data_IF_689324023505
#
_entry.id   IF_689324023505
#
_cell.length_a   1.000
_cell.length_b   1.000
_cell.length_c   1.000
_cell.angle_alpha   90.00
_cell.angle_beta   90.00
_cell.angle_gamma   90.00
#
_symmetry.space_group_name_H-M   'P 1'
#
loop_
_entity.id
_entity.type
_entity.pdbx_description
1 polymer ?
#
# COMPACT_ATOMS: atom_id res chain seq x y z
N UNK A 1 1.36 15.70 -10.16
CA UNK A 1 2.13 14.72 -9.13
C UNK A 1 1.72 13.93 -9.11
N UNK A 2 2.46 12.90 -7.94
CA UNK A 2 1.81 12.00 -6.89
C UNK A 2 2.63 12.19 -5.50
N UNK A 3 1.24 12.12 -5.08
CA UNK A 3 1.08 12.23 -3.21
C UNK A 3 1.33 11.20 -2.72
N UNK A 4 2.25 11.26 -1.83
CA UNK A 4 2.61 10.51 -0.68
C UNK A 4 2.72 10.73 1.12
N UNK A 5 2.23 10.01 1.86
CA UNK A 5 1.45 10.52 2.83
C UNK A 5 1.07 9.40 4.05
N UNK A 6 1.58 9.41 5.38
CA UNK A 6 0.94 8.94 6.52
C UNK A 6 0.00 9.02 7.39
N UNK A 7 -1.01 10.16 6.83
CA UNK A 7 -1.80 10.59 7.52
C UNK A 7 -3.14 10.26 6.44
N UNK A 8 -3.94 9.53 6.79
CA UNK A 8 -5.93 9.51 5.67
C UNK A 8 -6.52 10.78 5.67
N UNK A 9 -6.28 11.22 6.69
CA UNK A 9 -6.79 12.86 6.54
C UNK A 9 -6.81 13.65 5.80
N UNK A 10 -5.72 13.74 4.79
CA UNK A 10 -5.43 14.64 3.45
C UNK A 10 -6.03 14.09 2.38
N UNK A 11 -6.08 12.93 2.31
CA UNK A 11 -7.48 12.42 1.06
C UNK A 11 -8.25 13.26 0.21
N UNK A 12 -8.49 13.65 0.57
CA UNK A 12 -10.05 14.61 0.66
C UNK A 12 -9.53 15.94 0.51
N UNK A 13 -8.58 16.49 0.76
CA UNK A 13 -7.63 17.19 0.27
C UNK A 13 -7.09 17.44 -0.69
N UNK A 14 -6.72 16.32 -1.22
CA UNK A 14 -5.80 16.38 -2.69
C UNK A 14 -7.22 15.59 -3.75
N UNK A 15 -7.97 14.87 -2.96
CA UNK A 15 -8.79 15.01 -4.30
C UNK A 15 -9.72 16.69 -4.44
N UNK A 16 -9.40 17.00 -4.08
CA UNK A 16 -10.05 18.55 -4.16
C UNK A 16 -9.82 19.41 -5.19
N UNK A 17 -10.57 19.82 -6.31
CA UNK A 17 -10.10 20.78 -7.21
C UNK A 17 -9.25 21.54 -7.26
N UNK A 18 -9.73 22.66 -6.44
CA UNK A 18 -8.16 23.51 -6.18
C UNK A 18 -6.65 22.97 -5.65
N UNK A 19 -6.49 21.53 -5.30
CA UNK A 19 -5.15 21.27 -4.57
C UNK A 19 -4.06 21.26 -5.32
N UNK A 20 -4.46 20.95 -6.48
CA UNK A 20 -2.74 19.99 -7.14
C UNK A 20 -2.76 22.03 -8.47
N UNK A 21 -3.55 22.59 -8.75
CA UNK A 21 -3.68 23.74 -9.47
C UNK A 21 -2.82 25.21 -8.52
N UNK A 22 -3.26 24.98 -6.74
CA UNK A 22 -2.48 25.44 -5.96
C UNK A 22 -1.16 25.33 -5.79
N UNK A 23 -0.58 24.27 -5.29
CA UNK A 23 0.45 23.40 -5.06
C UNK A 23 1.20 23.47 -6.29
N UNK A 24 1.28 23.58 -7.92
CA UNK A 24 1.65 24.00 -8.82
C UNK A 24 2.03 25.60 -8.91
N UNK A 25 1.11 26.19 -8.57
CA UNK A 25 1.19 27.82 -8.46
C UNK A 25 2.12 28.31 -7.23
N UNK A 26 2.19 27.72 -6.12
CA UNK A 26 3.34 27.66 -4.92
C UNK A 26 4.30 27.57 -5.21
N UNK A 27 4.69 26.01 -6.08
CA UNK A 27 6.02 25.44 -6.51
C UNK A 27 6.59 26.61 -7.72
N UNK A 28 5.91 26.93 -8.84
CA UNK A 28 6.30 27.89 -9.49
C UNK A 28 6.69 29.07 -9.11
N UNK A 29 6.15 29.84 -8.18
CA UNK A 29 6.60 30.52 -7.89
C UNK A 29 7.94 30.70 -6.46
N UNK A 30 8.33 29.51 -6.73
CA UNK A 30 10.25 28.96 -6.01
C UNK A 30 10.24 29.78 -4.38
N UNK A 31 11.41 30.82 -4.47
CA UNK A 31 11.21 31.56 -3.28
C UNK A 31 10.81 32.96 -3.40
N UNK A 32 10.02 33.21 -4.27
CA UNK A 32 8.69 34.27 -4.17
C UNK A 32 8.02 34.23 -3.19
N UNK A 33 7.92 35.45 -2.40
CA UNK A 33 6.95 35.74 -1.33
C UNK A 33 5.43 35.41 -1.45
N UNK A 34 4.90 34.17 -1.89
CA UNK A 34 3.40 34.19 -2.44
C UNK A 34 2.52 35.11 -0.92
N UNK A 35 1.80 36.31 -1.95
CA UNK A 35 0.91 36.98 -0.95
C UNK A 35 -1.05 36.26 -1.10
N UNK A 36 -1.30 36.50 0.12
CA UNK A 36 -3.04 36.49 -0.21
C UNK A 36 -3.70 37.17 -1.43
N UNK A 37 -3.12 38.41 -1.99
CA UNK A 37 -3.28 39.16 -2.97
C UNK A 37 -3.41 38.20 -4.16
N UNK A 38 -1.94 37.55 -4.01
CA UNK A 38 -1.59 37.12 -5.78
C UNK A 38 -2.67 35.39 -6.24
N UNK A 39 -2.82 34.99 -4.58
CA UNK A 39 -3.88 33.71 -4.49
C UNK A 39 -5.28 33.98 -5.16
N UNK A 40 -5.50 35.33 -4.34
CA UNK A 40 -7.18 35.53 -4.27
C UNK A 40 -7.52 35.60 -6.11
N UNK A 41 -6.16 36.63 -6.59
CA UNK A 41 -5.96 36.58 -8.51
C UNK A 41 -5.98 35.30 -9.25
N UNK A 42 -5.37 34.59 -8.78
CA UNK A 42 -4.87 33.30 -9.39
C UNK A 42 -6.85 32.52 -9.47
N UNK A 43 -6.74 32.56 -7.74
CA UNK A 43 -7.86 31.66 -7.82
C UNK A 43 -9.04 32.68 -7.25
N UNK A 44 -10.37 33.22 -8.22
CA UNK A 44 -10.76 33.81 -7.64
C UNK A 44 -12.55 33.06 -7.24
N UNK A 45 -12.29 32.39 -6.96
CA UNK A 45 -13.35 31.19 -6.68
C UNK A 45 -13.76 31.08 -5.07
N UNK A 46 -14.96 31.59 -4.36
CA UNK A 46 -15.63 32.36 -3.59
C UNK A 46 -15.34 30.69 -2.43
N UNK A 47 -14.77 29.86 -2.07
CA UNK A 47 -14.75 28.90 -1.28
C UNK A 47 -12.82 28.35 -1.38
N UNK A 48 -12.15 29.58 -1.74
CA UNK A 48 -11.02 29.56 -2.06
C UNK A 48 -10.21 29.31 -0.84
N UNK A 49 -10.23 30.74 0.04
CA UNK A 49 -9.77 31.28 1.16
C UNK A 49 -9.91 30.25 2.20
N UNK A 50 -11.01 29.26 2.37
CA UNK A 50 -11.75 28.36 3.05
C UNK A 50 -10.97 27.25 2.67
N UNK A 51 -10.72 26.68 1.86
CA UNK A 51 -9.61 25.59 1.36
C UNK A 51 -8.20 25.81 1.11
N UNK A 52 -8.20 27.09 1.49
CA UNK A 52 -6.54 27.60 2.31
C UNK A 52 -6.09 27.39 3.71
N UNK A 53 -7.63 27.94 4.58
CA UNK A 53 -7.71 27.78 5.91
C UNK A 53 -7.34 26.26 5.77
N UNK A 54 -7.94 25.60 5.33
CA UNK A 54 -8.21 23.86 5.56
C UNK A 54 -6.53 23.45 5.46
N UNK A 55 -6.04 24.10 4.50
CA UNK A 55 -4.55 23.55 3.83
C UNK A 55 -3.51 23.73 4.93
N UNK A 56 -3.68 25.19 5.62
CA UNK A 56 -2.98 25.48 6.79
C UNK A 56 -3.10 24.58 7.87
N UNK A 57 -4.37 24.56 8.35
CA UNK A 57 -4.40 23.68 9.30
C UNK A 57 -3.58 22.14 9.68
N UNK A 58 -4.36 21.58 7.79
CA UNK A 58 -3.42 19.95 8.10
C UNK A 58 -2.11 20.66 7.62
N UNK A 59 -1.00 21.38 8.16
CA UNK A 59 0.09 21.26 7.72
C UNK A 59 0.80 21.25 6.26
N UNK A 60 -0.08 21.50 5.13
CA UNK A 60 0.53 21.48 3.56
C UNK A 60 0.69 22.47 3.15
N UNK A 61 0.23 23.71 3.45
CA UNK A 61 1.22 25.27 2.99
C UNK A 61 1.13 25.61 4.45
N UNK A 62 2.55 26.33 4.68
CA UNK A 62 3.23 26.98 6.03
C UNK A 62 2.72 28.50 5.12
N UNK A 63 2.20 29.48 6.64
CA UNK A 63 1.53 30.82 6.23
C UNK A 63 2.78 31.13 7.42
N UNK A 64 3.70 32.13 6.75
CA UNK A 64 4.48 33.13 7.76
C UNK A 64 4.94 34.26 7.49
N UNK A 65 4.88 35.49 8.06
CA UNK A 65 4.50 36.73 7.91
C UNK A 65 3.86 37.58 7.12
N UNK A 66 2.65 36.14 6.78
CA UNK A 66 1.36 36.49 5.85
C UNK A 66 2.34 36.40 4.37
N UNK A 67 3.00 35.65 4.12
CA UNK A 67 3.76 34.80 3.02
C UNK A 67 3.10 32.98 3.08
N UNK A 68 2.64 32.83 1.98
CA UNK A 68 2.16 31.44 2.00
C UNK A 68 3.39 30.31 0.88
N UNK A 69 3.17 29.36 1.01
CA UNK A 69 4.44 28.41 0.89
C UNK A 69 4.04 26.89 0.97
N UNK A 70 4.47 25.56 0.07
CA UNK A 70 4.45 24.61 -0.07
C UNK A 70 5.49 24.23 1.35
N UNK A 71 4.49 23.70 2.49
CA UNK A 71 5.24 22.28 3.36
C UNK A 71 5.98 21.51 3.13
N UNK A 72 5.72 20.51 1.89
CA UNK A 72 6.08 19.85 2.01
C UNK A 72 7.40 19.67 0.45
N UNK A 73 8.02 18.61 0.43
CA UNK A 73 8.97 18.66 -0.19
C UNK A 73 8.56 17.92 -1.75
N UNK A 74 8.76 17.93 -3.29
CA UNK A 74 8.56 17.55 -4.03
C UNK A 74 10.02 17.01 -4.48
N UNK A 75 9.84 15.63 -5.09
CA UNK A 75 11.17 14.75 -5.54
C UNK A 75 11.20 14.81 -6.90
N UNK A 76 12.67 14.60 -7.36
CA UNK A 76 12.56 14.15 -8.84
C UNK A 76 13.29 12.85 -9.24
N UNK A 77 13.50 12.27 -10.43
CA UNK A 77 13.86 10.79 -10.26
C UNK A 77 15.26 10.88 -9.94
N UNK A 78 16.01 12.03 -9.84
CA UNK A 78 17.39 12.05 -9.37
C UNK A 78 17.89 12.12 -8.27
N UNK A 79 16.59 12.40 -7.55
CA UNK A 79 17.10 12.68 -5.83
C UNK A 79 17.71 11.25 -5.22
N UNK A 80 18.12 11.46 -4.28
CA UNK A 80 18.66 10.42 -3.69
C UNK A 80 19.48 9.41 -3.98
N UNK A 81 19.76 9.37 -5.30
CA UNK A 81 20.24 7.86 -6.36
C UNK A 81 21.28 7.16 -5.23
N UNK A 82 21.87 7.65 -5.18
CA UNK A 82 23.42 6.98 -4.18
C UNK A 82 22.44 6.14 -2.41
N UNK A 83 21.71 6.91 -1.75
CA UNK A 83 21.10 6.50 -0.50
C UNK A 83 20.46 5.39 -0.71
N UNK A 84 19.44 5.40 -2.37
CA UNK A 84 18.69 4.27 -2.81
C UNK A 84 19.08 3.35 -3.13
N UNK A 85 20.07 3.34 -4.17
CA UNK A 85 20.85 2.24 -4.35
C UNK A 85 21.63 1.60 -3.29
N UNK A 86 22.48 2.43 -2.45
CA UNK A 86 22.79 1.94 -1.24
C UNK A 86 21.60 0.84 -0.60
N UNK A 87 20.53 1.29 -0.07
CA UNK A 87 19.28 0.47 0.76
C UNK A 87 19.01 -0.51 -0.12
N UNK A 88 19.03 -0.59 -1.13
CA UNK A 88 18.26 -1.15 -2.37
C UNK A 88 19.37 -2.96 -2.18
N UNK A 89 20.48 -2.52 -2.40
CA UNK A 89 21.63 -3.39 -1.94
C UNK A 89 21.48 -4.29 -0.62
N UNK A 90 21.43 -3.15 0.15
CA UNK A 90 21.46 -3.86 1.57
C UNK A 90 19.99 -4.87 1.60
N UNK A 91 18.56 -4.33 1.17
CA UNK A 91 17.58 -4.97 1.35
C UNK A 91 17.83 -6.32 0.17
N UNK A 92 18.23 -6.39 -0.69
CA UNK A 92 18.41 -7.46 -1.60
C UNK A 92 19.59 -8.44 -0.87
N UNK A 93 20.33 -8.27 -0.18
CA UNK A 93 21.61 -8.87 0.98
C UNK A 93 21.03 -9.91 1.94
N UNK A 94 19.96 -8.99 2.27
CA UNK A 94 19.06 -9.71 3.68
C UNK A 94 18.40 -10.54 3.32
N UNK A 95 17.31 -10.09 2.27
CA UNK A 95 16.88 -11.30 1.56
C UNK A 95 17.54 -12.24 0.75
N UNK A 96 18.49 -12.15 0.40
CA UNK A 96 19.62 -13.08 -0.31
C UNK A 96 19.68 -14.53 1.10
N UNK A 97 20.06 -14.09 1.76
CA UNK A 97 20.18 -14.92 2.91
C UNK A 97 19.37 -15.87 3.46
N UNK A 98 18.06 -15.14 3.16
CA UNK A 98 16.77 -15.91 3.60
C UNK A 98 16.79 -17.14 2.37
N UNK A 99 16.13 -18.77 2.82
CA UNK A 99 15.91 -19.93 1.82
C UNK A 99 15.10 -19.45 1.25
N UNK A 100 15.34 -19.75 -0.24
CA UNK A 100 14.39 -19.42 -1.70
C UNK A 100 13.50 -19.01 -1.70
N UNK A 101 12.09 -20.64 -1.46
CA UNK A 101 11.00 -20.58 -0.77
C UNK A 101 10.13 -19.63 0.13
N UNK A 102 11.52 -18.69 0.92
CA UNK A 102 11.12 -17.88 2.10
C UNK A 102 11.38 -16.25 1.71
N UNK A 103 11.72 -16.17 0.52
CA UNK A 103 11.96 -14.86 0.71
C UNK A 103 11.52 -13.45 -0.12
N UNK A 104 10.01 -14.09 -1.06
CA UNK A 104 8.87 -13.38 -1.00
C UNK A 104 7.81 -13.09 0.09
N UNK A 105 8.01 -14.08 1.33
CA UNK A 105 7.68 -13.92 2.56
C UNK A 105 8.38 -12.70 3.75
N UNK A 106 9.54 -12.60 3.54
CA UNK A 106 10.01 -11.83 3.88
C UNK A 106 10.40 -10.46 2.94
N UNK A 107 10.08 -10.45 1.87
CA UNK A 107 9.87 -8.77 1.33
C UNK A 107 8.49 -8.81 1.79
N UNK A 108 7.67 -9.56 1.87
CA UNK A 108 6.09 -8.81 2.21
C UNK A 108 5.87 -9.03 3.68
N UNK A 109 6.67 -9.14 4.45
CA UNK A 109 6.38 -8.92 6.31
C UNK A 109 7.21 -8.06 6.12
N UNK A 110 8.83 -8.31 6.69
CA UNK A 110 10.00 -7.61 6.94
C UNK A 110 10.38 -6.69 6.33
N UNK A 111 10.61 -7.00 4.94
CA UNK A 111 11.06 -5.50 3.87
C UNK A 111 9.90 -4.52 4.23
N UNK A 112 8.56 -4.90 3.91
CA UNK A 112 7.45 -4.12 3.50
C UNK A 112 7.42 -3.47 5.36
N UNK A 113 7.48 -4.10 6.20
CA UNK A 113 7.31 -3.12 7.45
C UNK A 113 7.97 -2.33 7.70
N UNK A 114 9.41 -2.53 7.31
CA UNK A 114 10.71 -1.52 7.50
C UNK A 114 10.64 -0.68 6.44
N UNK A 115 9.59 -0.84 5.09
CA UNK A 115 9.83 0.24 4.51
C UNK A 115 8.19 1.24 4.72
N UNK A 116 7.61 0.90 5.65
CA UNK A 116 6.46 1.64 5.41
C UNK A 116 6.43 2.16 7.23
N UNK A 117 7.44 1.69 7.88
CA UNK A 117 7.53 2.09 9.24
C UNK A 117 7.64 3.73 9.88
N UNK A 118 6.62 4.17 10.41
CA UNK A 118 6.63 5.25 10.05
C UNK A 118 6.61 6.24 11.79
N UNK A 119 7.86 6.31 12.10
CA UNK A 119 7.90 7.34 13.45
C UNK A 119 7.23 8.77 13.98
N UNK A 120 6.95 9.26 11.99
CA UNK A 120 7.05 10.45 12.40
C UNK A 120 5.37 10.93 11.30
N UNK A 121 5.04 11.42 11.72
CA UNK A 121 3.97 11.58 10.10
C UNK A 121 4.99 12.76 8.91
N UNK A 122 4.45 11.72 7.99
CA UNK A 122 4.80 12.31 6.31
C UNK A 122 4.24 13.09 5.49
N UNK A 123 4.57 13.47 4.47
CA UNK A 123 3.73 14.31 3.43
C UNK A 123 4.99 14.47 2.34
N UNK A 124 4.89 14.00 1.15
CA UNK A 124 5.49 14.28 -0.11
C UNK A 124 5.04 14.38 -1.24
N UNK A 125 6.00 14.79 -2.53
CA UNK A 125 5.13 14.38 -3.74
C UNK A 125 6.45 13.95 -4.63
N UNK A 126 6.21 13.47 -6.05
CA UNK A 126 7.32 13.32 -7.25
C UNK A 126 6.29 13.88 -8.22
N UNK A 127 7.56 14.24 -9.12
CA UNK A 127 7.24 14.80 -10.41
C UNK A 127 7.08 13.93 -11.48
N UNK A 128 7.33 12.44 -10.80
CA UNK A 128 7.44 11.00 -11.70
C UNK A 128 6.57 10.09 -11.41
N UNK A 129 6.16 9.42 -12.51
CA UNK A 129 5.09 8.16 -11.51
C UNK A 129 6.39 7.05 -11.15
N UNK A 130 5.52 7.06 -9.83
CA UNK A 130 6.18 5.67 -8.88
C UNK A 130 5.22 4.93 -8.95
N UNK A 131 5.52 3.32 -9.49
CA UNK A 131 4.11 2.39 -9.00
C UNK A 131 4.23 1.89 -7.78
N UNK A 132 2.97 1.95 -7.34
CA UNK A 132 2.20 1.75 -6.29
C UNK A 132 2.02 0.76 -5.74
N UNK A 133 2.90 0.23 -4.84
CA UNK A 133 2.98 -1.13 -3.72
C UNK A 133 2.04 -1.06 -2.69
N UNK A 134 0.72 -2.35 -2.74
CA UNK A 134 -0.13 -2.07 -1.52
C UNK A 134 0.36 -3.44 -1.01
N UNK A 135 -0.14 -3.29 0.26
CA UNK A 135 -0.24 -4.48 0.62
C UNK A 135 -1.79 -4.54 2.00
N UNK A 136 -2.56 -5.79 1.04
CA UNK A 136 -4.06 -6.11 1.34
C UNK A 136 -3.88 -7.45 2.73
N UNK A 137 -5.17 -6.96 3.78
CA UNK A 137 -5.04 -7.71 4.32
C UNK A 137 -6.42 -8.35 4.21
N UNK A 138 -7.13 -9.31 4.95
CA UNK A 138 -8.19 -10.13 4.96
C UNK A 138 -8.31 -11.62 5.92
N UNK A 139 -9.02 -11.53 7.15
CA UNK A 139 -9.28 -12.88 7.64
C UNK A 139 -10.09 -12.86 8.59
N UNK A 140 -9.91 -13.48 9.58
CA UNK A 140 -10.59 -13.75 11.07
C UNK A 140 -9.79 -13.78 12.24
N UNK A 141 -9.58 -14.23 13.33
CA UNK A 141 -8.86 -14.32 14.48
C UNK A 141 -7.86 -14.87 14.33
N UNK A 142 -7.99 -16.19 13.50
CA UNK A 142 -6.80 -17.52 13.51
C UNK A 142 -6.50 -17.47 12.22
N UNK A 143 -6.90 -17.08 11.57
CA UNK A 143 -5.91 -17.11 10.10
C UNK A 143 -6.01 -15.57 9.58
N UNK A 144 -5.24 -15.05 8.60
CA UNK A 144 -5.25 -13.75 8.01
C UNK A 144 -4.56 -14.06 6.63
N UNK A 145 -4.90 -13.62 5.59
CA UNK A 145 -4.73 -14.04 4.18
C UNK A 145 -4.11 -12.54 3.84
N UNK A 146 -2.82 -12.18 3.34
CA UNK A 146 -1.90 -11.47 2.89
C UNK A 146 -1.64 -11.16 1.02
N UNK A 147 -1.56 -10.09 0.59
CA UNK A 147 -1.44 -9.75 -0.87
C UNK A 147 -0.55 -8.44 -0.68
N UNK A 148 0.68 -8.83 -1.30
CA UNK A 148 1.32 -7.53 -1.67
C UNK A 148 0.92 -7.86 -3.04
N UNK A 149 0.72 -6.19 -3.62
CA UNK A 149 0.78 -5.83 -5.10
C UNK A 149 1.71 -4.93 -5.53
N UNK A 150 2.27 -4.95 -6.57
CA UNK A 150 2.60 -3.60 -7.39
C UNK A 150 1.87 -3.09 -8.71
N UNK A 151 1.54 -2.69 -8.67
CA UNK A 151 0.40 -1.95 -9.65
C UNK A 151 -1.15 -2.39 -10.13
N UNK A 152 -1.35 -2.62 -11.17
CA UNK A 152 -2.14 -2.92 -11.15
C UNK A 152 -3.02 -4.70 -10.09
N UNK A 153 -4.49 -4.63 -9.68
CA UNK A 153 -4.95 -5.55 -8.58
C UNK A 153 -5.04 -6.94 -8.78
N UNK A 154 -4.49 -7.80 -8.33
CA UNK A 154 -4.31 -9.47 -8.45
C UNK A 154 -5.62 -10.10 -7.78
N UNK A 155 -6.57 -10.93 -8.27
CA UNK A 155 -7.25 -11.60 -7.90
C UNK A 155 -7.13 -12.24 -6.57
N UNK A 156 -7.32 -11.90 -5.46
CA UNK A 156 -7.28 -12.23 -4.40
C UNK A 156 -8.21 -12.15 -2.99
N UNK A 157 -8.73 -12.55 -2.12
CA UNK A 157 -9.49 -12.10 -1.01
C UNK A 157 -9.42 -11.20 -0.54
N UNK A 158 -8.13 -11.23 0.08
CA UNK A 158 -7.68 -9.52 0.56
C UNK A 158 -8.27 -8.44 -0.22
N UNK A 159 -8.02 -8.38 -1.86
CA UNK A 159 -8.25 -7.44 -2.75
C UNK A 159 -9.66 -7.11 -3.08
N UNK A 160 -10.31 -8.33 -2.87
CA UNK A 160 -12.04 -8.60 -2.91
C UNK A 160 -12.61 -7.76 -1.87
N UNK A 161 -12.36 -8.24 -0.89
CA UNK A 161 -12.95 -7.73 0.54
C UNK A 161 -12.24 -6.06 0.68
N UNK A 162 -11.21 -5.72 0.38
CA UNK A 162 -10.65 -4.32 0.10
C UNK A 162 -11.51 -3.29 -0.51
N UNK A 163 -11.68 -4.19 -1.95
CA UNK A 163 -12.81 -3.64 -2.93
C UNK A 163 -14.09 -3.01 -2.19
N UNK A 164 -14.81 -4.13 -1.76
CA UNK A 164 -15.88 -3.86 -1.41
C UNK A 164 -16.64 -2.90 0.03
N UNK A 165 -14.83 -3.19 0.96
CA UNK A 165 -15.70 -1.79 2.17
C UNK A 165 -14.98 -1.00 1.89
N UNK A 166 -14.62 -0.41 0.70
CA UNK A 166 -14.48 0.67 0.00
C UNK A 166 -15.81 1.14 -0.62
N UNK A 167 -16.50 0.14 -0.97
CA UNK A 167 -17.50 0.21 -2.33
C UNK A 167 -16.99 0.63 -3.62
N UNK A 168 -15.88 0.33 -4.27
CA UNK A 168 -15.69 0.20 -5.01
C UNK A 168 -16.08 -0.13 -6.28
N UNK A 169 -16.12 0.37 -7.34
CA UNK A 169 -16.59 -0.96 -8.45
C UNK A 169 -16.13 -1.33 -8.80
N UNK A 170 -16.01 -3.16 -9.01
CA UNK A 170 -15.09 -4.24 -9.69
C UNK A 170 -14.72 -3.81 -10.71
N UNK A 171 -13.75 -4.20 -10.97
CA UNK A 171 -13.30 -4.67 -12.77
C UNK A 171 -13.60 -6.45 -13.23
N UNK A 172 -13.54 -6.48 -14.21
CA UNK A 172 -13.79 -7.57 -14.65
C UNK A 172 -13.46 -8.71 -14.35
N UNK A 173 -12.40 -8.48 -13.59
CA UNK A 173 -11.37 -10.23 -13.17
C UNK A 173 -12.51 -10.26 -11.84
N UNK A 174 -12.69 -9.36 -11.28
CA UNK A 174 -13.49 -9.74 -9.50
C UNK A 174 -14.73 -9.90 -9.92
N UNK A 175 -15.49 -9.90 -11.13
CA UNK A 175 -17.02 -10.38 -10.93
C UNK A 175 -18.02 -11.31 -10.90
N UNK A 176 -17.12 -12.58 -10.98
CA UNK A 176 -17.05 -13.63 -10.47
C UNK A 176 -17.13 -13.86 -9.07
N UNK A 177 -15.81 -13.02 -8.43
CA UNK A 177 -16.07 -13.60 -6.72
C UNK A 177 -17.35 -12.47 -6.07
N UNK A 178 -16.96 -11.72 -6.98
CA UNK A 178 -18.26 -10.33 -6.76
C UNK A 178 -20.11 -11.32 -6.82
N UNK A 179 -20.22 -12.04 -7.60
CA UNK A 179 -21.03 -12.50 -8.26
C UNK A 179 -21.56 -13.92 -6.92
N UNK A 180 -20.22 -14.31 -6.87
CA UNK A 180 -20.23 -15.54 -5.91
C UNK A 180 -20.66 -15.06 -4.40
N UNK A 181 -19.57 -14.73 -3.85
CA UNK A 181 -19.68 -14.15 -2.25
C UNK A 181 -20.46 -12.55 -2.18
N UNK A 182 -21.39 -12.06 -3.11
CA UNK A 182 -22.27 -11.06 -2.92
C UNK A 182 -21.96 -9.61 -1.51
N UNK A 183 -22.88 -10.18 -0.90
CA UNK A 183 -22.65 -9.17 0.14
C UNK A 183 -22.74 -9.76 1.73
N UNK A 184 -21.67 -11.20 1.52
CA UNK A 184 -21.41 -11.76 2.98
C UNK A 184 -20.37 -10.89 3.35
N UNK A 185 -20.98 -11.07 4.83
CA UNK A 185 -19.98 -10.30 5.57
C UNK A 185 -18.17 -11.03 5.82
N UNK A 186 -17.08 -10.48 5.61
CA UNK A 186 -15.89 -10.33 5.98
C UNK A 186 -15.40 -12.11 6.98
N UNK A 187 -15.37 -11.34 8.16
CA UNK A 187 -15.75 -12.28 8.90
C UNK A 187 -16.11 -13.68 9.01
N UNK A 188 -17.74 -14.16 8.85
CA UNK A 188 -18.10 -14.92 8.34
C UNK A 188 -17.63 -15.76 7.61
N UNK A 189 -17.21 -15.00 6.47
CA UNK A 189 -16.46 -15.50 5.26
C UNK A 189 -15.52 -16.61 5.53
N UNK A 190 -14.26 -16.03 6.46
CA UNK A 190 -13.16 -16.67 6.84
C UNK A 190 -13.36 -17.40 7.69
N UNK A 191 -14.37 -17.39 8.83
CA UNK A 191 -15.09 -18.63 9.56
C UNK A 191 -15.45 -20.06 9.48
N UNK A 192 -15.82 -19.51 8.00
CA UNK A 192 -16.26 -21.01 6.79
C UNK A 192 -15.46 -20.93 5.92
N UNK A 193 -14.43 -20.48 5.85
CA UNK A 193 -13.42 -20.50 4.80
C UNK A 193 -12.02 -21.87 5.51
N UNK A 194 -11.76 -21.23 7.04
CA UNK A 194 -10.76 -22.24 7.86
C UNK A 194 -11.29 -23.14 7.94
N UNK A 195 -12.46 -23.83 8.29
CA UNK A 195 -12.74 -25.53 8.92
C UNK A 195 -12.39 -26.18 6.96
N UNK A 196 -12.34 -25.48 6.14
CA UNK A 196 -12.49 -26.15 4.97
C UNK A 196 -10.79 -26.00 4.89
N UNK A 197 -10.23 -25.29 4.79
CA UNK A 197 -8.37 -25.02 4.98
C UNK A 197 -7.80 -25.74 6.21
N UNK A 198 -8.08 -26.23 6.86
CA UNK A 198 -8.00 -27.16 8.24
C UNK A 198 -7.82 -28.59 7.30
N UNK A 199 -9.33 -28.57 7.13
CA UNK A 199 -9.39 -30.09 6.37
C UNK A 199 -8.55 -30.41 5.32
N UNK A 200 -8.04 -29.48 4.54
CA UNK A 200 -7.40 -29.21 3.49
C UNK A 200 -5.93 -29.87 3.68
N UNK A 201 -5.44 -28.62 4.36
CA UNK A 201 -3.61 -29.32 4.87
C UNK A 201 -3.74 -30.88 5.99
N UNK A 202 -5.02 -31.43 6.61
CA UNK A 202 -5.01 -32.31 7.16
C UNK A 202 -5.36 -33.73 5.79
N UNK A 203 -5.47 -33.23 4.75
CA UNK A 203 -5.75 -34.20 3.91
C UNK A 203 -7.30 -34.85 4.17
N UNK A 204 -8.07 -34.62 4.82
CA UNK A 204 -9.26 -34.73 4.75
C UNK A 204 -10.46 -34.28 4.08
N UNK A 205 -10.27 -33.07 3.20
CA UNK A 205 -11.14 -32.40 3.10
C UNK A 205 -12.30 -33.42 1.52
N UNK A 206 -12.98 -33.44 2.05
CA UNK A 206 -14.19 -34.10 0.52
C UNK A 206 -15.16 -33.04 0.41
N UNK A 207 -15.56 -32.70 -1.21
CA UNK A 207 -16.49 -31.89 -0.95
C UNK A 207 -17.61 -33.10 -1.06
N UNK A 208 -18.60 -32.75 0.01
CA UNK A 208 -19.87 -33.63 -0.52
C UNK A 208 -21.16 -32.52 -0.71
N UNK A 209 -21.09 -31.20 -0.86
CA UNK A 209 -21.91 -30.19 -1.14
C UNK A 209 -21.08 -29.25 -1.63
N UNK A 210 -22.34 -28.33 -2.50
CA UNK A 210 -22.04 -27.07 -2.76
C UNK A 210 -21.22 -26.23 -1.59
N UNK A 211 -20.14 -25.41 -2.15
CA UNK A 211 -19.90 -24.26 -1.05
C UNK A 211 -19.14 -23.01 -1.97
N UNK A 212 -19.81 -22.20 -1.93
CA UNK A 212 -19.13 -20.68 -2.25
C UNK A 212 -18.01 -20.41 -1.73
N UNK A 213 -17.81 -20.86 -0.71
CA UNK A 213 -16.46 -20.88 0.57
C UNK A 213 -15.21 -21.54 -0.89
N UNK A 214 -15.63 -23.03 -0.91
CA UNK A 214 -14.86 -23.62 -1.63
C UNK A 214 -14.25 -23.05 -3.14
N UNK A 215 -15.51 -22.65 -3.89
CA UNK A 215 -15.39 -22.21 -4.81
C UNK A 215 -15.32 -20.78 -4.97
N UNK A 216 -15.08 -19.67 -3.88
CA UNK A 216 -14.24 -18.32 -4.13
C UNK A 216 -12.68 -18.86 -3.70
N UNK A 217 -12.41 -19.87 -2.88
CA UNK A 217 -10.82 -20.22 -2.40
C UNK A 217 -10.36 -20.96 -4.30
N UNK A 218 -11.09 -21.38 -4.88
CA UNK A 218 -10.53 -21.76 -6.17
C UNK A 218 -10.69 -20.69 -7.37
N UNK A 219 -11.87 -19.66 -7.34
CA UNK A 219 -11.41 -18.22 -7.81
C UNK A 219 -10.44 -17.32 -7.68
N UNK A 220 -10.23 -17.39 -6.80
CA UNK A 220 -8.92 -16.69 -5.67
C UNK A 220 -7.37 -17.42 -6.03
N UNK A 221 -7.32 -17.93 -6.42
CA UNK A 221 -6.22 -19.05 -6.56
C UNK A 221 -5.63 -19.39 -5.20
N UNK A 222 -6.51 -19.77 -4.14
CA UNK A 222 -5.84 -20.18 -2.35
C UNK A 222 -5.85 -21.97 -2.71
N UNK A 223 -6.63 -22.27 -3.42
CA UNK A 223 -7.01 -23.60 -3.37
C UNK A 223 -7.06 -24.38 -4.81
N UNK A 224 -6.35 -25.57 -5.10
CA UNK A 224 -6.27 -26.33 -6.56
C UNK A 224 -7.13 -27.89 -6.37
N UNK A 225 -8.15 -27.86 -7.43
CA UNK A 225 -8.33 -29.13 -7.60
C UNK A 225 -7.78 -29.92 -8.12
N UNK A 226 -6.99 -31.43 -8.10
CA UNK A 226 -6.22 -32.34 -8.42
C UNK A 226 -6.97 -33.41 -7.99
N UNK A 227 -6.47 -34.32 -7.75
CA UNK A 227 -6.53 -35.56 -6.85
C UNK A 227 -7.74 -35.45 -5.54
N UNK A 228 -6.79 -34.63 -5.20
CA UNK A 228 -7.40 -33.89 -3.84
C UNK A 228 -6.95 -32.78 -3.96
N UNK A 229 -7.99 -31.49 -2.68
CA UNK A 229 -7.83 -30.54 -2.59
C UNK A 229 -6.24 -29.86 -2.08
N UNK A 230 -5.81 -29.34 -2.55
CA UNK A 230 -4.17 -28.51 -2.29
C UNK A 230 -4.30 -27.28 -1.92
N UNK A 231 -3.39 -26.49 -1.15
CA UNK A 231 -3.56 -25.11 -0.95
C UNK A 231 -2.18 -24.85 -1.55
N UNK A 232 -2.55 -23.54 -2.85
CA UNK A 232 -1.71 -22.90 -3.54
C UNK A 232 -0.53 -21.84 -2.87
N UNK A 233 -1.18 -21.24 -1.80
CA UNK A 233 -0.33 -20.27 -0.82
C UNK A 233 0.14 -21.03 0.29
N UNK A 234 1.19 -20.21 0.74
CA UNK A 234 2.14 -21.08 1.39
C UNK A 234 1.35 -20.17 2.68
N UNK A 235 1.31 -21.37 3.68
CA UNK A 235 1.18 -21.03 5.26
C UNK A 235 2.40 -21.21 6.22
N UNK A 236 2.17 -19.77 6.33
CA UNK A 236 3.01 -19.76 8.11
C UNK A 236 2.44 -19.30 8.75
N UNK A 237 3.26 -19.83 10.25
CA UNK A 237 3.24 -19.06 11.56
C UNK A 237 3.59 -18.21 11.92
N UNK A 238 3.07 -17.05 13.08
CA UNK A 238 3.47 -15.82 13.15
C UNK A 238 4.94 -15.89 13.40
N UNK A 239 5.77 -15.09 12.89
CA UNK A 239 7.41 -14.94 13.26
C UNK A 239 7.58 -13.93 14.10
N UNK A 240 8.05 -13.52 14.93
CA UNK A 240 8.00 -12.29 15.79
C UNK A 240 9.67 -11.59 15.52
N UNK A 241 10.12 -12.33 14.35
CA UNK A 241 11.95 -12.16 14.26
C UNK A 241 12.26 -10.78 13.52
N UNK A 242 11.42 -9.34 13.97
CA UNK A 242 12.03 -8.22 13.69
C UNK A 242 13.76 -8.43 13.31
N UNK A 243 14.11 -8.49 11.81
CA UNK A 243 15.12 -8.41 11.40
C UNK A 243 15.93 -7.28 10.64
N UNK A 244 15.18 -6.39 10.51
CA UNK A 244 15.69 -5.13 9.90
C UNK A 244 15.98 -3.75 10.99
N UNK A 245 15.81 -4.14 11.79
CA UNK A 245 16.38 -3.37 13.59
C UNK A 245 17.81 -2.48 13.37
N UNK A 246 18.50 -2.69 11.78
CA UNK A 246 19.96 -2.36 11.55
C UNK A 246 20.00 -1.08 10.91
N UNK A 247 18.85 -0.67 9.82
CA UNK A 247 19.68 0.55 9.04
C UNK A 247 18.41 1.49 9.09
N UNK A 248 19.01 2.61 9.87
CA UNK A 248 18.84 3.80 9.88
C UNK A 248 19.50 4.66 8.79
N UNK A 249 19.04 4.92 7.83
CA UNK A 249 19.50 5.90 6.53
C UNK A 249 19.73 7.39 7.18
N UNK A 250 20.90 7.66 6.81
CA UNK A 250 21.34 8.82 7.34
C UNK A 250 20.54 9.83 6.82
N UNK A 251 19.00 9.85 6.99
CA UNK A 251 18.53 11.02 6.10
C UNK A 251 18.34 12.10 7.66
N UNK A 252 17.81 13.71 6.56
CA UNK A 252 17.53 14.46 7.33
C UNK A 252 16.69 15.09 8.06
N UNK A 253 15.59 14.02 7.03
CA UNK A 253 13.80 14.20 7.89
C UNK A 253 12.99 12.72 7.49
N UNK A 254 12.25 12.70 8.40
CA UNK A 254 10.62 11.84 7.62
C UNK A 254 10.57 11.42 6.68
N UNK A 255 10.19 12.56 5.68
CA UNK A 255 10.02 12.27 4.19
C UNK A 255 10.80 12.40 3.47
N UNK A 256 12.59 12.43 3.50
CA UNK A 256 13.50 12.14 3.06
C UNK A 256 13.61 10.51 3.03
N UNK A 257 13.45 9.59 4.71
CA UNK A 257 13.64 8.36 4.54
C UNK A 257 12.21 7.77 4.09
N UNK A 258 11.39 8.46 4.12
CA UNK A 258 10.22 7.85 3.41
C UNK A 258 9.95 7.60 1.94
N UNK A 259 10.42 8.42 1.23
CA UNK A 259 10.90 8.34 0.03
C UNK A 259 11.98 7.49 -0.46
N UNK A 260 12.93 7.44 0.15
CA UNK A 260 14.35 6.40 -0.16
C UNK A 260 13.81 5.13 0.00
N UNK A 261 12.87 4.42 0.96
CA UNK A 261 12.60 3.89 2.10
C UNK A 261 11.37 3.30 0.36
N UNK A 262 10.90 3.91 0.21
CA UNK A 262 9.54 3.28 -1.30
C UNK A 262 10.15 3.42 -2.02
N UNK A 263 11.10 4.04 -3.02
CA UNK A 263 12.14 3.91 -4.11
C UNK A 263 13.00 2.64 -3.88
N UNK A 264 13.40 2.57 -2.92
CA UNK A 264 13.98 1.32 -2.64
C UNK A 264 13.02 0.05 -2.66
N UNK A 265 12.12 -0.09 -2.19
CA UNK A 265 11.03 -1.26 -1.85
C UNK A 265 10.65 -1.40 -4.00
N UNK A 266 10.44 -0.19 -4.33
CA UNK A 266 9.97 -0.57 -5.89
C UNK A 266 11.34 -1.00 -6.71
N UNK A 267 12.32 -0.53 -6.27
CA UNK A 267 13.48 -1.24 -7.15
C UNK A 267 13.78 -2.27 -6.62
N UNK A 268 14.03 -2.77 -5.17
CA UNK A 268 13.99 -4.47 -4.75
C UNK A 268 12.82 -5.30 -6.01
N UNK A 269 11.65 -5.01 -5.71
CA UNK A 269 10.41 -5.71 -6.18
C UNK A 269 10.71 -5.48 -7.77
N UNK A 270 11.35 -4.74 -8.34
CA UNK A 270 11.89 -4.99 -9.68
C UNK A 270 12.68 -5.75 -10.34
N UNK A 271 13.45 -5.60 -9.36
CA UNK A 271 14.89 -6.63 -9.38
C UNK A 271 14.58 -8.06 -9.33
N UNK A 272 13.49 -8.67 -8.57
CA UNK A 272 12.95 -9.73 -8.45
C UNK A 272 12.00 -10.14 -9.31
N UNK A 273 11.66 -9.43 -9.91
CA UNK A 273 10.22 -9.62 -10.98
C UNK A 273 9.37 -9.58 -10.57
N UNK A 274 9.10 -9.47 -9.19
CA UNK A 274 7.83 -9.68 -8.44
C UNK A 274 6.88 -8.57 -8.39
N UNK A 275 5.56 -8.98 -9.42
CA UNK A 275 4.14 -8.33 -9.43
C UNK A 275 3.63 -8.37 -8.14
N UNK A 276 3.23 -9.66 -7.49
CA UNK A 276 2.55 -9.83 -6.75
C UNK A 276 3.23 -10.93 -5.96
N UNK A 277 2.75 -10.94 -4.08
CA UNK A 277 2.72 -12.13 -3.79
C UNK A 277 2.04 -12.25 -2.73
N UNK A 278 1.42 -13.28 -2.32
CA UNK A 278 -0.01 -14.05 -1.53
C UNK A 278 0.53 -15.58 -0.94
N UNK A 279 0.17 -14.70 0.65
CA UNK A 279 0.27 -16.26 1.68
C UNK A 279 -1.07 -16.31 2.77
N UNK A 280 -0.48 -17.13 3.61
CA UNK A 280 -1.61 -17.32 4.49
C UNK A 280 -1.07 -17.90 6.17
N UNK A 281 -1.02 -16.64 6.59
CA UNK A 281 -0.75 -16.46 8.14
C UNK A 281 -1.66 -16.67 9.47
N UNK A 282 -1.08 -18.10 9.80
CA UNK A 282 -1.71 -18.64 11.54
C UNK A 282 -1.61 -17.29 12.34
N UNK A 283 -2.37 -16.67 12.92
CA UNK A 283 -2.43 -15.98 14.44
C UNK A 283 -2.42 -16.68 15.55
#
# INVERSE_FOLDING_TARGET
MQYFYSLENERKLIEHPLFQPMIDYLIEQGSQEVILRQLKKAFPQKKMEHFLDQMIDSGLIIRENRRYRCAFPVYDQGDFQTEINQLTKELINELMKQPEHLRNLFLSEEIWDFCHETTSPYFYATTFSVPTIVRLEAGNENYRFVTLNQGENVVSLPTYFHLQKQQTPLSEEFQALGQLIGDVNETYFFDQIEVIIERICENKYKKRRESIFLDALLLAGVVVQQEQYQLLLPVTEDRNDALLQKYKPSTETPMQAAFIKEQALVEVMRQLDLKSYSYIKKI
#
